data_IF_420088223515
#
_entry.id   IF_420088223515
#
_cell.length_a   1.000
_cell.length_b   1.000
_cell.length_c   1.000
_cell.angle_alpha   90.00
_cell.angle_beta   90.00
_cell.angle_gamma   90.00
#
_symmetry.space_group_name_H-M   'P 1'
#
loop_
_entity.id
_entity.type
_entity.pdbx_description
1 polymer ?
#
# COMPACT_ATOMS: atom_id res chain seq x y z
N UNK A 1 -27.44 -18.25 -1.82
CA UNK A 1 -26.78 -18.57 -0.62
C UNK A 1 -25.34 -17.45 -0.61
N UNK A 2 -24.31 -17.50 -1.84
CA UNK A 2 -22.66 -16.74 -1.52
C UNK A 2 -23.75 -15.73 -1.82
N UNK A 3 -24.49 -15.30 -2.57
CA UNK A 3 -24.56 -12.99 -2.54
C UNK A 3 -25.08 -12.73 -1.43
N UNK A 4 -25.86 -13.16 -0.64
CA UNK A 4 -26.17 -12.52 0.75
C UNK A 4 -24.91 -13.09 1.74
N UNK A 5 -24.34 -13.94 1.77
CA UNK A 5 -23.27 -14.05 3.10
C UNK A 5 -22.11 -13.10 2.74
N UNK A 6 -22.15 -11.94 1.80
CA UNK A 6 -21.20 -10.96 1.58
C UNK A 6 -21.44 -9.37 2.46
N UNK A 7 -22.72 -9.04 2.09
CA UNK A 7 -23.34 -7.59 2.49
C UNK A 7 -23.23 -7.21 3.95
N UNK A 8 -23.08 -8.61 4.56
CA UNK A 8 -22.43 -7.62 6.02
C UNK A 8 -21.12 -7.36 6.59
N UNK A 9 -20.59 -7.32 5.82
CA UNK A 9 -19.04 -6.88 5.67
C UNK A 9 -18.62 -6.29 4.41
N UNK A 10 -18.70 -5.02 4.47
CA UNK A 10 -18.15 -3.78 3.78
C UNK A 10 -17.69 -4.25 2.53
N UNK A 11 -18.65 -4.59 1.37
CA UNK A 11 -18.39 -4.94 -0.27
C UNK A 11 -18.50 -3.62 -0.93
N UNK A 12 -17.99 -2.83 -0.71
CA UNK A 12 -17.60 -1.94 -2.02
C UNK A 12 -16.62 -2.32 -2.99
N UNK A 13 -16.04 -3.37 -2.91
CA UNK A 13 -15.42 -3.90 -4.05
C UNK A 13 -15.86 -4.81 -5.02
N UNK A 14 -17.36 -5.35 -4.19
CA UNK A 14 -18.47 -6.02 -5.22
C UNK A 14 -19.37 -5.18 -6.33
N UNK A 15 -18.98 -3.83 -6.20
CA UNK A 15 -19.50 -3.30 -7.42
C UNK A 15 -18.63 -3.21 -8.47
N UNK A 16 -17.32 -3.55 -8.64
CA UNK A 16 -15.90 -3.59 -9.26
C UNK A 16 -16.31 -4.84 -9.99
N UNK A 17 -16.45 -6.14 -8.95
CA UNK A 17 -17.25 -7.32 -9.56
C UNK A 17 -17.85 -7.61 -10.03
N UNK A 18 -18.61 -6.55 -10.72
CA UNK A 18 -19.74 -6.63 -11.55
C UNK A 18 -18.94 -6.13 -13.05
N UNK A 19 -18.36 -5.17 -12.44
CA UNK A 19 -17.07 -4.93 -14.03
C UNK A 19 -16.47 -6.24 -14.73
N UNK A 20 -16.16 -7.05 -13.86
CA UNK A 20 -15.50 -8.19 -14.16
C UNK A 20 -16.09 -9.18 -14.84
N UNK A 21 -17.70 -9.41 -14.40
CA UNK A 21 -19.10 -9.97 -14.66
C UNK A 21 -19.52 -9.06 -15.99
N UNK A 22 -19.39 -7.99 -16.17
CA UNK A 22 -19.41 -7.24 -17.97
C UNK A 22 -18.39 -7.65 -18.54
N UNK A 23 -17.10 -7.57 -18.00
CA UNK A 23 -16.33 -8.38 -19.03
C UNK A 23 -16.12 -9.44 -19.25
N UNK A 24 -16.66 -10.21 -18.57
CA UNK A 24 -17.26 -11.97 -18.55
C UNK A 24 -18.12 -12.03 -19.68
N UNK A 25 -18.98 -11.16 -19.89
CA UNK A 25 -20.27 -11.51 -21.30
C UNK A 25 -19.89 -11.01 -22.03
N UNK A 26 -18.81 -9.70 -22.05
CA UNK A 26 -18.38 -9.97 -23.45
C UNK A 26 -17.30 -10.09 -23.99
N UNK A 27 -16.57 -11.07 -23.43
CA UNK A 27 -15.72 -12.02 -23.40
C UNK A 27 -16.42 -13.20 -24.26
N UNK A 28 -17.83 -13.21 -23.62
CA UNK A 28 -18.11 -14.74 -24.60
C UNK A 28 -18.52 -14.29 -25.93
N UNK A 29 -18.29 -13.68 -26.67
CA UNK A 29 -18.44 -13.15 -28.34
C UNK A 29 -16.62 -13.67 -28.84
N UNK A 30 -16.68 -14.40 -29.72
CA UNK A 30 -15.82 -15.24 -30.05
C UNK A 30 -14.27 -14.61 -30.09
N UNK A 31 -14.71 -13.57 -30.50
CA UNK A 31 -13.51 -12.13 -31.04
C UNK A 31 -13.15 -12.22 -29.60
N UNK A 32 -13.82 -11.69 -28.46
CA UNK A 32 -13.11 -11.29 -27.63
C UNK A 32 -12.41 -12.22 -26.31
N UNK A 33 -12.95 -13.53 -26.51
CA UNK A 33 -11.86 -14.80 -25.71
C UNK A 33 -10.70 -14.67 -26.52
N UNK A 34 -10.55 -14.57 -27.75
CA UNK A 34 -9.38 -14.62 -27.78
C UNK A 34 -7.96 -13.11 -27.69
N UNK A 35 -8.67 -12.05 -27.39
CA UNK A 35 -8.07 -11.07 -27.24
C UNK A 35 -7.37 -11.11 -25.25
N UNK A 36 -8.56 -11.46 -24.31
CA UNK A 36 -8.22 -12.24 -23.03
C UNK A 36 -7.22 -12.96 -22.97
N UNK A 37 -7.45 -14.34 -23.86
CA UNK A 37 -6.59 -15.36 -24.12
C UNK A 37 -4.97 -14.97 -24.12
N UNK A 38 -4.78 -14.11 -25.20
CA UNK A 38 -3.24 -13.80 -25.79
C UNK A 38 -3.02 -13.05 -24.45
N UNK A 39 -3.73 -12.15 -24.03
CA UNK A 39 -3.50 -10.76 -22.98
C UNK A 39 -2.96 -12.19 -21.33
N UNK A 40 -3.36 -13.13 -21.63
CA UNK A 40 -2.97 -13.70 -20.29
C UNK A 40 -2.02 -14.79 -20.65
N UNK A 41 -2.18 -15.00 -21.89
CA UNK A 41 -0.61 -16.03 -23.06
C UNK A 41 0.59 -15.30 -22.19
N UNK A 42 0.52 -13.54 -22.93
CA UNK A 42 1.93 -12.78 -22.57
C UNK A 42 2.03 -12.38 -21.31
N UNK A 43 0.71 -12.41 -20.23
CA UNK A 43 1.18 -12.07 -18.98
C UNK A 43 2.00 -13.71 -17.99
N UNK A 44 1.82 -14.48 -18.80
CA UNK A 44 2.21 -15.79 -17.71
C UNK A 44 3.88 -15.46 -18.50
N UNK A 45 4.12 -15.23 -19.68
CA UNK A 45 5.79 -15.10 -20.14
C UNK A 45 6.66 -14.05 -19.36
N UNK A 46 5.59 -13.20 -19.05
CA UNK A 46 6.36 -12.13 -18.20
C UNK A 46 6.09 -12.62 -16.98
N UNK A 47 5.31 -13.42 -16.28
CA UNK A 47 5.70 -14.42 -15.28
C UNK A 47 6.82 -14.15 -14.58
N UNK A 48 7.91 -14.90 -15.42
CA UNK A 48 9.37 -15.47 -14.90
C UNK A 48 10.59 -14.07 -15.06
N UNK A 49 10.00 -12.68 -15.47
CA UNK A 49 10.29 -12.23 -15.52
C UNK A 49 9.55 -11.27 -13.87
N UNK A 50 8.67 -11.36 -13.72
CA UNK A 50 8.07 -11.33 -12.82
C UNK A 50 8.42 -11.66 -11.09
N UNK A 51 9.02 -12.81 -11.35
CA UNK A 51 9.54 -13.53 -10.23
C UNK A 51 10.66 -13.36 -10.17
N UNK A 52 11.21 -12.97 -10.87
CA UNK A 52 12.82 -11.91 -10.93
C UNK A 52 12.79 -11.24 -10.08
N UNK A 53 11.99 -10.39 -10.60
CA UNK A 53 11.59 -8.90 -9.91
C UNK A 53 11.38 -9.19 -8.54
N UNK A 54 10.14 -9.48 -8.20
CA UNK A 54 9.95 -9.90 -6.83
C UNK A 54 11.19 -10.66 -6.22
N UNK A 55 11.62 -11.28 -6.67
CA UNK A 55 12.64 -11.83 -5.60
C UNK A 55 14.24 -11.23 -5.31
N UNK A 56 14.20 -10.48 -6.21
CA UNK A 56 15.31 -9.16 -6.36
C UNK A 56 14.93 -8.20 -5.44
N UNK A 57 13.63 -7.64 -5.37
CA UNK A 57 12.73 -6.59 -4.70
C UNK A 57 13.04 -7.43 -3.02
N UNK A 58 12.79 -8.52 -2.93
CA UNK A 58 12.58 -9.05 -1.69
C UNK A 58 13.86 -9.17 -0.73
N UNK A 59 14.87 -9.30 -1.63
CA UNK A 59 16.37 -9.31 -1.28
C UNK A 59 16.64 -8.23 -0.76
N UNK A 60 16.38 -6.97 -1.42
CA UNK A 60 16.83 -5.39 -1.58
C UNK A 60 16.00 -5.18 -0.02
N UNK A 61 14.66 -5.02 0.33
CA UNK A 61 14.28 -5.20 0.55
C UNK A 61 14.51 -5.43 2.13
N UNK A 62 14.30 -6.89 2.17
CA UNK A 62 15.82 -7.34 3.93
C UNK A 62 16.62 -6.58 3.55
N UNK A 63 17.86 -6.26 2.72
CA UNK A 63 18.85 -5.34 3.74
C UNK A 63 18.29 -4.03 3.35
N UNK A 64 17.80 -3.56 2.66
CA UNK A 64 17.06 -1.89 2.59
C UNK A 64 16.03 -1.83 4.47
N UNK A 65 15.54 -3.01 4.41
CA UNK A 65 14.70 -2.95 5.91
C UNK A 65 16.05 -3.07 7.26
N UNK A 66 17.26 -3.34 6.57
CA UNK A 66 18.07 -3.66 8.03
C UNK A 66 18.91 -2.39 8.04
N UNK A 67 19.35 -1.46 6.98
CA UNK A 67 19.98 -0.47 6.57
C UNK A 67 19.55 0.43 7.28
N UNK A 68 18.08 0.44 7.05
CA UNK A 68 17.44 1.72 7.20
C UNK A 68 16.36 1.79 9.00
N UNK A 69 16.71 0.33 9.23
CA UNK A 69 15.87 0.26 10.78
C UNK A 69 16.30 1.17 12.04
N UNK A 70 15.13 2.27 12.21
CA UNK A 70 15.61 3.75 13.00
C UNK A 70 15.68 4.71 12.37
N UNK A 71 16.73 4.61 11.35
CA UNK A 71 16.96 5.53 11.10
C UNK A 71 16.17 6.75 10.39
N UNK A 72 15.20 6.56 10.15
CA UNK A 72 14.01 6.81 9.13
C UNK A 72 13.14 7.72 10.18
N UNK A 73 13.40 7.54 11.83
CA UNK A 73 12.55 7.75 13.00
C UNK A 73 13.53 9.07 13.91
N UNK A 74 14.12 9.36 13.08
CA UNK A 74 14.80 10.56 13.97
C UNK A 74 14.10 11.82 13.65
N UNK A 75 12.92 12.05 15.32
CA UNK A 75 12.45 13.24 15.04
C UNK A 75 13.53 14.28 16.28
N UNK A 76 13.67 15.25 15.62
CA UNK A 76 14.13 16.71 16.69
C UNK A 76 12.96 16.61 17.86
N UNK A 77 13.46 16.19 18.88
CA UNK A 77 12.70 16.78 20.36
C UNK A 77 13.41 17.39 20.57
N UNK A 78 12.38 18.81 20.99
CA UNK A 78 12.77 20.13 21.90
C UNK A 78 12.23 19.48 23.13
N UNK A 79 13.68 19.50 24.07
CA UNK A 79 13.79 19.27 25.09
C UNK A 79 13.31 20.40 26.22
N UNK A 80 11.73 20.84 26.09
CA UNK A 80 11.14 21.80 26.75
C UNK A 80 12.01 22.02 27.93
N UNK A 81 12.31 20.88 28.73
CA UNK A 81 13.02 21.38 29.85
C UNK A 81 14.18 22.35 30.39
N UNK A 82 14.55 22.23 28.83
CA UNK A 82 15.63 23.79 29.22
C UNK A 82 15.08 25.42 29.26
N UNK A 83 13.39 25.43 28.48
CA UNK A 83 12.15 25.82 28.85
C UNK A 83 12.20 26.45 30.23
N UNK A 84 12.16 25.09 31.07
CA UNK A 84 11.59 25.42 32.09
C UNK A 84 12.81 26.13 33.30
N UNK A 85 13.58 26.11 33.05
CA UNK A 85 14.96 27.28 33.13
C UNK A 85 14.80 29.07 32.90
N UNK A 86 14.53 28.81 31.38
CA UNK A 86 14.19 30.18 30.99
C UNK A 86 12.85 30.57 31.39
N UNK A 87 11.57 29.49 31.48
CA UNK A 87 10.70 30.30 31.56
C UNK A 87 10.41 30.48 32.98
N UNK A 88 11.03 29.94 33.79
CA UNK A 88 11.43 30.76 35.40
C UNK A 88 11.77 31.86 35.50
N UNK A 89 12.67 31.95 34.69
CA UNK A 89 13.59 33.17 34.32
C UNK A 89 12.42 34.90 33.67
N UNK A 90 11.98 34.03 32.53
CA UNK A 90 11.51 35.15 32.14
C UNK A 90 10.25 35.35 32.76
N UNK A 91 9.18 34.80 34.00
CA UNK A 91 8.07 34.53 34.43
C UNK A 91 8.69 35.77 36.08
N UNK A 92 10.12 36.12 36.04
CA UNK A 92 10.20 37.19 37.28
C UNK A 92 10.29 38.57 36.93
N UNK A 93 10.29 38.60 35.70
CA UNK A 93 10.80 40.38 34.92
C UNK A 93 9.41 40.87 34.60
N UNK A 94 8.30 40.37 35.06
CA UNK A 94 6.43 40.41 34.61
C UNK A 94 6.04 41.00 35.88
N UNK A 95 6.83 41.31 37.16
CA UNK A 95 6.34 41.29 38.28
C UNK A 95 7.28 42.36 38.78
N UNK A 96 7.81 43.51 38.15
CA UNK A 96 8.25 44.91 38.91
C UNK A 96 7.91 45.95 38.24
#
# INVERSE_FOLDING_TARGET
>A
YICEAIDRRGISGLRTFRVLRALKTVSVIPGLKVIVGALIHSVRKLADVTILTVFCLSVFALVGLQLFKGNLKNKCVKNCTAVNETANYSSHEKRK
#
